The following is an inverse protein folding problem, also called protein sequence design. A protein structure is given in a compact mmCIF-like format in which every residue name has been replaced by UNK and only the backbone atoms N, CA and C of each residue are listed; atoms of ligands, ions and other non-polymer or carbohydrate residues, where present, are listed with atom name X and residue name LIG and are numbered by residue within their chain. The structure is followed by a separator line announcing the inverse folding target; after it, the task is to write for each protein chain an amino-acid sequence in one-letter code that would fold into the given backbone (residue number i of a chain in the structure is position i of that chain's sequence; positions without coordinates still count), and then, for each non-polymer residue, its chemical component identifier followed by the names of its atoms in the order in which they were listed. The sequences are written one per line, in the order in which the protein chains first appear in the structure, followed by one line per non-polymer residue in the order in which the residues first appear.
data_IF_256268703957
#
_entry.id   IF_256268703957
#
_cell.length_a   1.000
_cell.length_b   1.000
_cell.length_c   1.000
_cell.angle_alpha   90.00
_cell.angle_beta   90.00
_cell.angle_gamma   90.00
#
_symmetry.space_group_name_H-M   'P 1'
#
loop_
_entity.id
_entity.type
_entity.pdbx_description
1 polymer ?
#
# COMPACT_ATOMS: atom_id res chain seq x y z
N UNK A 1 38.49 -5.16 -13.77
CA UNK A 1 37.31 -4.69 -12.76
C UNK A 1 36.61 -5.41 -12.74
N UNK A 2 35.85 -6.18 -11.46
CA UNK A 2 34.84 -7.32 -11.77
C UNK A 2 34.21 -6.21 -10.99
N UNK A 3 32.67 -6.13 -12.14
CA UNK A 3 31.52 -4.86 -11.74
C UNK A 3 30.19 -6.14 -11.07
N UNK A 4 29.84 -5.68 -10.08
CA UNK A 4 28.56 -6.83 -9.13
C UNK A 4 27.63 -5.86 -9.27
N UNK A 5 26.31 -6.01 -9.79
CA UNK A 5 25.26 -5.69 -9.38
C UNK A 5 24.62 -6.47 -8.22
N UNK A 6 24.23 -6.02 -7.58
CA UNK A 6 23.40 -6.30 -6.13
C UNK A 6 22.12 -5.92 -6.23
N UNK A 7 20.74 -6.75 -6.13
CA UNK A 7 19.72 -6.58 -6.41
C UNK A 7 18.73 -7.14 -5.70
N UNK A 8 18.70 -7.43 -4.50
CA UNK A 8 17.55 -8.36 -3.93
C UNK A 8 15.86 -7.80 -3.47
N UNK A 9 15.43 -8.73 -3.19
CA UNK A 9 14.39 -7.81 -2.42
C UNK A 9 14.74 -8.36 -0.72
N UNK A 10 13.42 -7.23 -0.20
CA UNK A 10 13.47 -7.66 1.19
C UNK A 10 13.31 -9.37 1.86
N UNK A 11 13.83 -9.82 2.95
CA UNK A 11 13.65 -10.51 3.81
C UNK A 11 12.52 -10.55 5.00
N UNK A 12 11.15 -10.92 4.61
CA UNK A 12 10.09 -10.70 5.44
C UNK A 12 10.65 -11.19 6.69
N UNK A 13 10.10 -9.85 7.47
CA UNK A 13 10.29 -9.67 8.28
C UNK A 13 11.42 -10.03 9.34
N UNK A 14 12.50 -9.88 8.34
CA UNK A 14 13.84 -9.75 9.46
C UNK A 14 14.51 -8.36 8.98
N UNK A 15 14.99 -8.01 7.25
CA UNK A 15 15.48 -7.21 6.74
C UNK A 15 15.27 -6.30 5.31
N UNK A 16 15.12 -5.34 5.66
CA UNK A 16 14.62 -4.28 4.56
C UNK A 16 15.31 -4.49 2.83
N UNK A 17 14.79 -4.49 1.88
CA UNK A 17 16.00 -4.84 0.59
C UNK A 17 17.32 -3.94 0.67
N UNK A 18 17.02 -2.76 1.30
CA UNK A 18 18.13 -1.40 1.55
C UNK A 18 19.06 -2.55 2.35
N UNK A 19 19.25 -3.12 3.33
CA UNK A 19 19.69 -3.33 4.24
C UNK A 19 20.33 -5.11 4.00
N UNK A 20 19.86 -5.31 3.55
CA UNK A 20 19.92 -7.19 2.40
C UNK A 20 20.89 -6.37 1.72
N UNK A 21 20.64 -5.23 0.31
CA UNK A 21 21.88 -4.72 -0.48
C UNK A 21 22.94 -4.36 -0.25
N UNK A 22 22.63 -3.77 1.08
CA UNK A 22 24.11 -2.99 1.83
C UNK A 22 25.00 -4.35 2.43
N UNK A 23 24.50 -5.31 2.69
CA UNK A 23 24.99 -6.42 3.66
C UNK A 23 25.93 -7.21 2.95
N UNK A 24 25.46 -7.76 1.69
CA UNK A 24 25.47 -8.41 0.72
C UNK A 24 26.90 -7.93 -0.13
N UNK A 25 26.63 -6.17 0.30
CA UNK A 25 27.98 -5.55 -0.69
C UNK A 25 29.18 -5.35 -0.31
N UNK A 26 28.46 -4.99 0.75
CA UNK A 26 29.91 -5.28 2.20
C UNK A 26 30.75 -6.47 2.23
N UNK A 27 30.17 -7.94 2.26
CA UNK A 27 30.68 -8.97 1.79
C UNK A 27 31.49 -9.39 0.59
N UNK A 28 31.00 -8.18 -1.00
CA UNK A 28 31.68 -8.43 -2.20
C UNK A 28 32.76 -7.95 -1.78
N UNK A 29 32.48 -6.67 -1.53
CA UNK A 29 34.52 -5.52 -1.34
C UNK A 29 35.28 -5.97 -0.26
N UNK A 30 34.39 -6.55 0.64
CA UNK A 30 35.56 -7.76 1.64
C UNK A 30 36.43 -8.33 0.46
N UNK A 31 35.92 -9.52 -0.41
CA UNK A 31 35.98 -10.58 -0.91
C UNK A 31 37.17 -9.96 -2.36
N UNK A 32 37.23 -8.71 -2.63
CA UNK A 32 37.25 -8.30 -4.06
C UNK A 32 37.30 -6.61 -3.54
N UNK A 33 38.38 -6.18 -2.75
CA UNK A 33 38.60 -4.86 -3.06
C UNK A 33 38.51 -3.34 -4.20
N UNK A 34 38.59 -4.77 -5.10
CA UNK A 34 38.44 -3.66 -6.62
C UNK A 34 37.18 -4.01 -7.58
N UNK A 35 36.26 -4.75 -6.68
CA UNK A 35 35.07 -4.54 -7.27
C UNK A 35 34.12 -3.28 -7.23
N UNK A 36 33.99 -3.07 -8.55
CA UNK A 36 32.87 -1.92 -8.74
C UNK A 36 31.64 -2.90 -7.68
N UNK A 37 30.74 -2.21 -6.36
CA UNK A 37 29.89 -2.31 -6.46
C UNK A 37 28.83 -1.76 -6.39
N UNK A 38 27.39 -2.09 -7.37
CA UNK A 38 26.18 -1.21 -7.45
C UNK A 38 24.91 -1.73 -7.07
N UNK A 39 24.06 -1.21 -5.94
CA UNK A 39 23.52 -1.53 -4.95
C UNK A 39 22.01 -0.79 -5.74
N UNK A 40 21.24 -1.84 -5.71
CA UNK A 40 19.62 -1.71 -6.59
C UNK A 40 18.39 -2.33 -6.03
N UNK A 41 17.92 -2.12 -4.60
CA UNK A 41 17.06 -2.94 -3.99
C UNK A 41 16.14 -3.09 -4.68
N UNK A 42 15.35 -3.91 -4.74
CA UNK A 42 13.95 -4.36 -5.54
C UNK A 42 12.81 -4.47 -4.67
N UNK A 43 11.37 -4.19 -4.95
CA UNK A 43 10.42 -4.21 -4.53
C UNK A 43 9.46 -5.56 -5.13
N UNK A 44 8.43 -6.03 -4.92
CA UNK A 44 7.42 -7.02 -5.84
C UNK A 44 6.22 -6.35 -5.65
N UNK A 45 6.01 -5.36 -5.38
CA UNK A 45 4.39 -4.96 -4.90
C UNK A 45 4.22 -4.74 -3.48
N UNK A 46 4.60 -5.64 -2.51
CA UNK A 46 4.68 -6.08 -1.43
C UNK A 46 5.24 -4.53 -0.53
N UNK A 47 5.11 -4.88 0.45
CA UNK A 47 6.01 -3.67 2.06
C UNK A 47 6.99 -3.45 1.53
N UNK A 48 7.92 -2.25 1.43
CA UNK A 48 9.06 -1.63 1.49
C UNK A 48 9.25 -0.75 -0.21
N UNK A 49 8.04 -1.33 -1.32
CA UNK A 49 7.98 -0.95 -2.15
C UNK A 49 7.70 0.79 -2.52
N UNK A 50 6.89 1.32 -1.77
CA UNK A 50 6.95 2.63 -1.28
C UNK A 50 8.06 3.16 -1.14
N UNK A 51 9.28 2.72 -0.12
CA UNK A 51 10.17 3.54 -0.05
C UNK A 51 11.21 3.37 -1.17
N UNK A 52 11.05 2.29 -2.06
CA UNK A 52 12.33 2.18 -3.15
C UNK A 52 11.81 3.28 -4.02
N UNK A 53 10.81 3.15 -4.42
CA UNK A 53 9.81 4.13 -5.19
C UNK A 53 10.15 5.69 -4.72
N UNK A 54 9.82 5.77 -3.33
CA UNK A 54 10.13 7.38 -3.21
C UNK A 54 12.02 7.59 -3.20
N UNK A 55 12.59 6.94 -3.15
CA UNK A 55 14.07 7.16 -3.64
C UNK A 55 14.41 7.24 -4.82
N UNK A 56 13.93 6.77 -5.81
CA UNK A 56 14.09 6.84 -7.18
C UNK A 56 13.82 7.62 -7.80
N UNK A 57 12.30 8.53 -7.25
CA UNK A 57 11.58 9.35 -7.82
C UNK A 57 11.20 10.57 -7.70
N UNK A 58 12.37 10.42 -6.07
CA UNK A 58 12.19 12.01 -5.49
C UNK A 58 11.33 12.43 -4.95
N UNK A 59 10.41 11.52 -3.74
CA UNK A 59 9.18 11.42 -3.66
C UNK A 59 10.17 12.25 -1.85
N UNK A 60 8.58 11.81 -0.83
CA UNK A 60 8.20 12.05 0.49
C UNK A 60 7.20 11.27 1.23
N UNK A 61 7.24 10.84 2.42
CA UNK A 61 6.58 10.58 2.98
C UNK A 61 5.63 11.29 3.87
N UNK A 62 4.09 11.04 3.49
CA UNK A 62 2.77 11.80 3.79
C UNK A 62 2.04 10.89 5.29
N UNK A 63 2.58 11.46 6.32
CA UNK A 63 1.88 10.79 7.19
C UNK A 63 0.14 11.20 7.45
N UNK A 64 -0.80 10.22 7.94
CA UNK A 64 -2.23 10.49 8.09
C UNK A 64 -2.96 9.98 9.19
N UNK A 65 -3.58 9.93 9.86
CA UNK A 65 -4.43 9.46 10.69
C UNK A 65 -5.53 8.77 9.98
N UNK A 66 -5.54 7.53 10.23
CA UNK A 66 -6.21 6.43 9.96
C UNK A 66 -6.44 5.71 10.80
N UNK A 67 -6.94 4.40 10.47
CA UNK A 67 -7.25 3.08 11.36
C UNK A 67 -6.71 1.77 10.57
N UNK A 68 -6.34 1.08 11.58
CA UNK A 68 -6.18 -0.54 11.36
C UNK A 68 -7.06 -1.08 10.78
N UNK A 69 -6.80 -2.32 10.18
CA UNK A 69 -7.76 -3.46 9.62
C UNK A 69 -9.20 -4.14 10.72
N UNK A 70 -9.00 -3.72 11.69
CA UNK A 70 -10.02 -3.81 12.83
C UNK A 70 -10.47 -2.45 13.54
N UNK A 71 -10.42 -1.70 12.80
CA UNK A 71 -10.98 0.09 12.91
C UNK A 71 -10.15 1.08 13.78
N UNK A 72 -9.20 0.31 14.70
CA UNK A 72 -8.51 1.08 15.76
C UNK A 72 -7.75 2.35 15.73
N UNK A 73 -7.41 3.39 15.86
CA UNK A 73 -6.97 4.58 15.59
C UNK A 73 -5.73 3.98 15.04
N UNK A 74 -5.01 4.74 14.54
CA UNK A 74 -3.50 4.58 14.26
C UNK A 74 -2.94 5.80 13.11
N UNK A 75 -1.52 5.69 13.12
CA UNK A 75 -1.43 6.78 12.07
C UNK A 75 -0.39 5.89 10.57
N UNK A 76 -0.71 5.86 9.58
CA UNK A 76 -0.14 5.63 8.40
C UNK A 76 0.17 6.39 7.37
N UNK A 77 1.40 6.12 6.23
CA UNK A 77 2.25 6.51 5.83
C UNK A 77 1.94 6.21 4.21
N UNK A 78 1.66 7.52 3.34
CA UNK A 78 1.44 7.08 1.98
C UNK A 78 3.06 7.50 1.61
N UNK A 79 3.46 7.33 -0.11
CA UNK A 79 4.75 8.36 -0.40
C UNK A 79 3.74 9.26 -1.67
N UNK A 80 4.51 10.39 -1.76
CA UNK A 80 4.01 11.49 -2.66
C UNK A 80 5.32 11.75 -3.45
N UNK A 81 4.85 12.27 -4.67
CA UNK A 81 5.67 12.02 -5.71
C UNK A 81 5.36 13.27 -6.67
N UNK A 82 6.61 14.50 -6.63
CA UNK A 82 5.81 15.90 -7.58
C UNK A 82 4.59 16.06 -6.46
N UNK A 83 5.37 17.53 -6.92
CA UNK A 83 4.48 18.74 -6.36
C UNK A 83 2.95 19.15 -6.71
N UNK A 84 2.01 19.68 -5.56
CA UNK A 84 0.98 20.12 -6.48
C UNK A 84 -0.01 19.31 -7.30
N UNK A 85 -0.90 19.51 -7.97
CA UNK A 85 -1.85 18.96 -8.96
C UNK A 85 -1.43 18.47 -10.00
N UNK A 86 -1.47 17.07 -9.84
CA UNK A 86 -0.91 16.42 -10.92
C UNK A 86 0.32 15.40 -10.69
N UNK A 87 0.14 15.38 -9.21
CA UNK A 87 1.78 14.25 -8.57
C UNK A 87 0.85 13.25 -8.65
N UNK A 88 2.11 11.70 -8.12
CA UNK A 88 1.62 10.25 -8.20
C UNK A 88 1.77 10.21 -6.53
N UNK A 89 0.97 9.42 -6.14
CA UNK A 89 1.08 8.64 -4.84
C UNK A 89 0.88 6.81 -5.36
N UNK A 90 1.97 6.72 -3.94
CA UNK A 90 2.62 5.30 -3.86
C UNK A 90 1.75 5.04 -2.23
N UNK A 91 0.23 4.23 -2.22
CA UNK A 91 -0.33 3.74 -1.07
C UNK A 91 0.38 2.13 -0.86
N UNK A 92 0.92 1.66 -0.13
CA UNK A 92 0.83 0.04 0.62
C UNK A 92 -0.25 0.05 1.48
N UNK A 93 -0.71 -1.31 0.91
CA UNK A 93 -1.64 -2.04 1.67
C UNK A 93 -1.42 -1.96 3.25
N UNK A 94 -0.78 -2.75 3.25
CA UNK A 94 0.11 -3.17 4.42
C UNK A 94 0.21 -1.53 5.15
N UNK A 95 0.37 -0.77 5.28
CA UNK A 95 0.61 0.34 5.76
C UNK A 95 -0.36 0.35 6.57
N UNK A 96 -1.92 0.28 6.23
CA UNK A 96 -2.98 0.30 7.11
C UNK A 96 -3.90 -0.25 7.29
N UNK A 97 -3.52 -1.34 6.12
CA UNK A 97 -4.49 -2.99 5.93
C UNK A 97 -3.86 -3.82 6.45
N UNK A 98 -2.63 -4.18 6.67
CA UNK A 98 -1.46 -4.96 6.62
C UNK A 98 -1.88 -6.27 7.79
N UNK A 99 -1.26 -7.13 7.66
CA UNK A 99 -1.76 -8.52 8.70
C UNK A 99 -0.85 -8.05 10.02
N UNK A 100 0.06 -7.84 9.88
CA UNK A 100 0.83 -7.51 11.31
C UNK A 100 0.47 -6.20 12.22
N UNK A 101 -0.53 -5.44 11.83
CA UNK A 101 -1.24 -5.01 12.23
C UNK A 101 -2.03 -5.86 12.85
N UNK A 102 -3.02 -6.21 13.16
CA UNK A 102 -4.35 -7.22 13.51
C UNK A 102 -3.49 -8.02 15.02
N UNK A 103 -2.31 -8.23 15.20
CA UNK A 103 -1.41 -9.30 16.44
C UNK A 103 -2.38 -10.58 16.14
N UNK A 104 -2.55 -10.50 17.61
CA UNK A 104 -2.30 -12.34 18.19
C UNK A 104 -3.75 -12.89 17.79
N UNK A 105 -5.53 -11.22 17.88
CA UNK A 105 -6.16 -11.91 17.74
C UNK A 105 -6.84 -11.86 16.14
N UNK A 106 -6.46 -12.60 15.09
CA UNK A 106 -7.13 -12.44 13.75
C UNK A 106 -8.78 -12.71 13.67
N UNK A 107 -8.95 -11.62 12.81
CA UNK A 107 -10.84 -11.37 12.96
C UNK A 107 -11.05 -11.47 10.78
N UNK A 108 -10.80 -12.07 10.22
CA UNK A 108 -10.79 -11.93 8.86
C UNK A 108 -12.12 -12.19 8.23
N UNK A 109 -13.42 -11.65 8.90
CA UNK A 109 -14.53 -11.48 8.95
C UNK A 109 -14.58 -9.93 8.89
N UNK A 110 -14.14 -9.57 10.00
CA UNK A 110 -14.41 -7.81 10.37
C UNK A 110 -13.38 -7.00 9.74
N UNK A 111 -11.92 -7.83 9.50
CA UNK A 111 -11.10 -7.68 8.80
C UNK A 111 -11.63 -6.54 7.89
N UNK A 112 -11.37 -5.13 7.70
CA UNK A 112 -11.44 -4.06 6.60
C UNK A 112 -10.32 -2.64 6.07
N UNK A 113 -10.34 -2.83 4.69
CA UNK A 113 -9.47 -2.43 3.86
C UNK A 113 -9.81 -0.64 3.86
N UNK A 114 -10.94 0.18 4.83
CA UNK A 114 -11.18 1.29 5.00
C UNK A 114 -9.92 2.06 5.51
N UNK A 115 -8.85 1.47 5.88
CA UNK A 115 -7.89 2.22 6.42
C UNK A 115 -7.04 2.94 5.64
N UNK A 116 -6.49 1.96 4.26
CA UNK A 116 -6.05 2.10 3.42
C UNK A 116 -7.00 2.92 2.03
N UNK A 117 -8.27 3.13 2.29
CA UNK A 117 -9.20 3.70 1.71
C UNK A 117 -8.87 5.47 2.21
N UNK A 118 -8.58 5.86 3.40
CA UNK A 118 -8.53 6.77 3.79
C UNK A 118 -7.20 7.76 3.68
N UNK A 119 -6.18 6.78 3.17
CA UNK A 119 -4.57 7.05 2.60
C UNK A 119 -4.97 7.89 1.09
N UNK A 120 -5.60 6.50 0.64
CA UNK A 120 -5.91 6.49 -1.10
C UNK A 120 -6.73 8.45 -0.93
N UNK A 121 -7.65 8.37 -0.38
CA UNK A 121 -8.87 9.52 -0.42
C UNK A 121 -8.02 11.15 -0.27
N UNK A 122 -6.78 11.06 0.60
CA UNK A 122 -6.04 11.72 1.49
C UNK A 122 -4.98 12.30 0.04
N UNK A 123 -4.54 11.15 -0.57
CA UNK A 123 -3.90 11.68 -1.60
C UNK A 123 -4.67 12.28 -2.73
N UNK A 124 -5.55 11.62 -3.15
CA UNK A 124 -6.51 12.36 -3.98
C UNK A 124 -7.03 13.74 -3.81
N UNK A 125 -7.60 13.98 -2.58
CA UNK A 125 -7.96 15.57 -2.16
C UNK A 125 -6.73 16.91 -2.20
N UNK A 126 -5.36 16.21 -2.08
CA UNK A 126 -4.21 16.53 -2.14
C UNK A 126 -3.69 16.54 -3.10
N UNK A 127 -4.84 16.47 -4.10
CA UNK A 127 -4.07 16.36 -5.60
C UNK A 127 -3.20 15.62 -6.39
N UNK A 128 -3.12 13.95 -5.95
CA UNK A 128 -2.79 13.36 -6.75
C UNK A 128 -3.57 13.02 -8.25
N UNK A 129 -2.85 13.15 -9.12
CA UNK A 129 -3.49 12.43 -10.42
C UNK A 129 -3.40 10.85 -10.70
N UNK A 130 -2.16 10.45 -10.22
CA UNK A 130 -2.01 8.90 -10.49
C UNK A 130 -1.74 8.32 -8.99
N UNK A 131 -2.06 7.11 -8.66
CA UNK A 131 -2.07 6.41 -7.51
C UNK A 131 -1.89 5.03 -7.89
N UNK A 132 -0.37 4.52 -6.97
CA UNK A 132 0.40 3.34 -7.36
C UNK A 132 -0.20 2.48 -6.18
N UNK A 133 -0.61 1.59 -5.95
CA UNK A 133 -1.28 1.04 -5.19
C UNK A 133 -0.51 -0.44 -4.83
N UNK A 134 0.37 -0.42 -4.03
CA UNK A 134 0.95 -2.06 -3.51
C UNK A 134 0.29 -3.17 -2.74
N UNK A 135 -0.45 -3.81 -3.32
CA UNK A 135 -1.41 -5.05 -2.59
C UNK A 135 -0.75 -6.16 -2.25
N UNK A 136 0.18 -5.83 -1.72
CA UNK A 136 1.03 -7.50 -1.04
C UNK A 136 0.79 -6.94 0.54
N UNK A 137 0.81 -8.14 1.19
CA UNK A 137 0.33 -8.18 2.94
C UNK A 137 -0.61 -7.72 3.22
N UNK A 138 -1.93 -7.94 2.62
CA UNK A 138 -3.33 -7.65 3.47
C UNK A 138 -3.63 -8.75 4.27
N UNK A 139 -4.68 -8.14 4.99
CA UNK A 139 -5.28 -8.59 6.56
C UNK A 139 -6.20 -8.82 6.11
N UNK A 140 -7.27 -7.90 5.12
CA UNK A 140 -8.94 -7.76 4.21
C UNK A 140 -8.72 -9.19 3.62
N UNK A 141 -10.26 -9.35 3.64
CA UNK A 141 -10.99 -10.29 2.29
C UNK A 141 -12.01 -9.79 2.51
N UNK A 142 -12.00 -8.32 1.98
CA UNK A 142 -13.69 -7.26 1.22
C UNK A 142 -13.86 -7.08 0.37
N UNK A 143 -12.72 -8.00 0.04
CA UNK A 143 -12.37 -7.35 -1.92
C UNK A 143 -12.21 -6.11 -2.33
N UNK A 144 -11.64 -4.93 -1.50
CA UNK A 144 -11.47 -3.89 -1.59
C UNK A 144 -12.86 -2.62 -1.26
N UNK A 145 -13.47 -3.61 -0.11
CA UNK A 145 -14.90 -2.87 0.16
C UNK A 145 -14.85 -1.53 1.11
N UNK A 146 -14.10 -1.58 1.59
CA UNK A 146 -13.61 -0.21 2.71
C UNK A 146 -12.86 0.44 1.99
N UNK A 147 -11.67 0.09 1.13
CA UNK A 147 -11.39 0.89 0.11
C UNK A 147 -12.39 2.12 -0.42
N UNK A 148 -13.44 1.49 -1.36
CA UNK A 148 -14.66 1.94 -2.22
C UNK A 148 -15.57 2.72 -1.26
N UNK A 149 -15.69 2.50 -0.33
CA UNK A 149 -16.27 3.30 1.18
C UNK A 149 -15.62 4.43 2.00
N UNK A 150 -14.42 4.20 1.65
CA UNK A 150 -13.73 5.84 2.05
C UNK A 150 -13.54 6.61 1.00
N UNK A 151 -13.86 5.97 -0.36
CA UNK A 151 -13.97 6.84 -1.41
C UNK A 151 -14.93 7.49 -1.49
N UNK A 152 -16.17 7.10 -1.31
CA UNK A 152 -17.50 6.89 -1.30
C UNK A 152 -18.75 6.62 -1.57
N UNK A 153 -18.41 5.40 -2.03
CA UNK A 153 -19.62 4.67 -2.38
C UNK A 153 -20.31 3.98 -1.20
N UNK A 154 -21.25 3.52 -1.88
CA UNK A 154 -22.32 2.83 -0.69
C UNK A 154 -22.37 1.69 -0.73
N UNK A 155 -22.27 0.38 -0.27
CA UNK A 155 -22.59 -1.02 -0.72
C UNK A 155 -23.53 -0.97 0.40
N UNK A 156 -24.60 -1.46 -0.15
CA UNK A 156 -26.15 -1.87 0.03
C UNK A 156 -26.55 -3.20 0.32
N UNK A 157 -27.76 -3.57 1.35
CA UNK A 157 -28.33 -4.59 0.91
C UNK A 157 -29.78 -5.00 0.33
N UNK A 158 -30.28 -5.97 0.49
CA UNK A 158 -31.52 -5.76 -0.17
C UNK A 158 -32.81 -4.70 0.38
N UNK A 159 -32.27 -4.18 1.63
CA UNK A 159 -33.77 -3.19 2.26
C UNK A 159 -33.33 -2.07 1.61
N UNK A 160 -31.82 -1.65 1.32
CA UNK A 160 -31.06 -0.50 0.86
C UNK A 160 -30.47 0.04 2.03
N UNK A 161 -30.35 -0.70 3.22
CA UNK A 161 -29.01 -0.19 4.70
C UNK A 161 -27.90 -0.72 3.82
N UNK A 162 -27.16 0.36 4.46
CA UNK A 162 -25.67 0.08 4.38
C UNK A 162 -24.69 -1.09 4.79
N UNK A 163 -24.03 -1.78 4.76
CA UNK A 163 -23.22 -3.08 4.84
C UNK A 163 -22.88 -2.92 5.95
N UNK A 164 -22.37 -3.35 7.11
CA UNK A 164 -21.15 -3.14 8.19
C UNK A 164 -19.75 -3.61 7.33
N UNK A 165 -18.91 -3.14 8.36
CA UNK A 165 -17.51 -3.30 7.69
C UNK A 165 -17.37 -4.56 7.64
N UNK A 166 -15.90 -5.03 6.98
CA UNK A 166 -15.63 -6.44 6.75
C UNK A 166 -16.15 -7.02 5.93
N UNK A 167 -15.44 -8.10 5.77
CA UNK A 167 -15.47 -8.85 4.27
C UNK A 167 -16.74 -9.98 4.42
N UNK A 168 -16.81 -10.11 5.99
CA UNK A 168 -17.87 -11.00 6.64
C UNK A 168 -19.15 -10.55 5.63
N UNK A 169 -19.07 -9.46 5.91
CA UNK A 169 -20.87 -8.56 5.63
C UNK A 169 -21.46 -8.15 3.74
N UNK A 170 -20.07 -8.90 3.26
CA UNK A 170 -20.76 -8.69 1.86
C UNK A 170 -21.11 -10.07 1.32
N UNK A 171 -21.61 -11.03 2.24
CA UNK A 171 -22.73 -11.86 1.79
C UNK A 171 -23.63 -11.45 1.81
N UNK A 172 -24.34 -10.15 2.21
CA UNK A 172 -25.43 -9.45 2.30
C UNK A 172 -25.55 -8.38 1.34
N UNK A 173 -24.54 -8.58 0.61
CA UNK A 173 -24.26 -7.42 -0.64
C UNK A 173 -25.42 -7.03 -1.63
N UNK A 174 -26.43 -6.57 -1.91
CA UNK A 174 -27.42 -6.58 -3.19
C UNK A 174 -26.35 -5.50 -4.28
N UNK A 175 -26.23 -4.47 -4.12
CA UNK A 175 -25.81 -3.25 -4.40
C UNK A 175 -24.77 -2.72 -4.39
N UNK A 176 -23.89 -1.83 -5.17
CA UNK A 176 -22.83 -0.79 -4.81
C UNK A 176 -23.41 0.04 -6.02
N UNK A 177 -23.16 1.57 -4.82
CA UNK A 177 -23.80 2.69 -5.54
C UNK A 177 -22.99 3.77 -5.45
N UNK A 178 -22.13 4.62 -6.49
CA UNK A 178 -21.17 5.12 -6.98
C UNK A 178 -21.36 6.17 -6.99
N UNK A 179 -22.77 6.97 -7.25
CA UNK A 179 -22.89 8.68 -7.02
C UNK A 179 -22.24 8.79 -6.25
N UNK A 180 -21.69 8.67 -5.07
CA UNK A 180 -21.01 9.72 -4.22
C UNK A 180 -19.76 9.36 -4.06
N UNK A 181 -18.98 8.28 -4.77
CA UNK A 181 -18.07 8.51 -5.17
C UNK A 181 -17.14 9.59 -5.77
N UNK A 182 -15.86 9.77 -5.19
CA UNK A 182 -15.24 11.32 -4.85
C UNK A 182 -14.36 11.04 -6.35
N UNK A 183 -15.10 12.29 -6.85
CA UNK A 183 -14.76 12.69 -8.43
C UNK A 183 -13.27 12.75 -8.83
N UNK A 184 -12.32 12.75 -7.95
CA UNK A 184 -11.07 12.48 -7.84
C UNK A 184 -10.23 11.04 -8.60
N UNK A 185 -10.93 10.37 -7.29
CA UNK A 185 -10.22 8.90 -7.63
C UNK A 185 -11.68 8.25 -8.88
N UNK A 186 -12.45 8.98 -9.78
CA UNK A 186 -12.98 8.28 -11.16
C UNK A 186 -11.96 9.40 -12.19
N UNK A 187 -10.77 10.00 -11.83
CA UNK A 187 -10.55 10.50 -13.45
C UNK A 187 -9.09 10.26 -12.80
N UNK A 188 -8.25 9.59 -11.67
CA UNK A 188 -6.87 9.33 -11.23
C UNK A 188 -6.90 8.12 -12.04
N UNK A 189 -5.52 7.96 -12.50
CA UNK A 189 -5.04 7.01 -12.95
C UNK A 189 -4.40 5.84 -11.85
N UNK A 190 -5.52 4.28 -11.94
CA UNK A 190 -4.69 3.53 -11.17
C UNK A 190 -3.63 2.56 -11.55
N UNK A 191 -2.46 2.36 -11.07
CA UNK A 191 -1.84 0.97 -11.24
C UNK A 191 -2.00 0.00 -9.75
N UNK A 192 -2.24 -1.02 -10.13
CA UNK A 192 -2.13 -2.15 -9.27
C UNK A 192 -1.03 -2.43 -9.14
N UNK A 193 -0.22 -2.78 -8.14
CA UNK A 193 1.32 -3.58 -7.95
C UNK A 193 1.23 -4.72 -7.69
N UNK A 194 1.05 -6.08 -8.17
CA UNK A 194 0.65 -6.96 -7.84
C UNK A 194 1.35 -8.28 -8.12
N UNK A 195 1.66 -9.51 -7.09
CA UNK A 195 2.88 -10.34 -7.68
C UNK A 195 2.25 -11.88 -7.97
N UNK A 196 1.38 -11.65 -7.78
CA UNK A 196 0.59 -12.71 -8.00
C UNK A 196 -1.00 -12.30 -9.19
N UNK A 197 -1.29 -13.55 -9.97
CA UNK A 197 -2.27 -13.13 -11.05
C UNK A 197 -3.05 -14.13 -10.89
#
# INVERSE_FOLDING_TARGET
MTRVLVAPDSLKGSLSAAAVAGAIAAGVRRADTFAEVIERPMADGGEGTMAILLEVWGGEPIVVATVDPLGRPMEATYGRVGAGVGGTAVVELAAAGGLPLIGDAPDPLAADSWGTGVLLRHALEHGAAELVVCLGGSASTDGGAGILRALGARLLDTTGTELAPGGGALVDLDRVELDGLLGEARRARWTLACDVT
#
